data_IF_344398275865
#
_entry.id   IF_344398275865
#
_cell.length_a   1.000
_cell.length_b   1.000
_cell.length_c   1.000
_cell.angle_alpha   90.00
_cell.angle_beta   90.00
_cell.angle_gamma   90.00
#
_symmetry.space_group_name_H-M   'P 1'
#
loop_
_entity.id
_entity.type
_entity.pdbx_description
1 polymer ?
#
# COMPACT_ATOMS: atom_id res chain seq x y z
N UNK A 1 14.98 -13.28 -8.10
CA UNK A 1 13.83 -11.73 -8.66
C UNK A 1 14.26 -11.30 -7.46
N UNK A 2 15.22 -9.70 -8.21
CA UNK A 2 15.37 -9.08 -6.58
C UNK A 2 14.39 -7.88 -6.03
N UNK A 3 13.57 -8.31 -5.06
CA UNK A 3 12.35 -7.73 -4.56
C UNK A 3 12.40 -6.83 -3.78
N UNK A 4 14.12 -6.35 -3.64
CA UNK A 4 14.60 -5.04 -2.70
C UNK A 4 13.52 -3.51 -2.95
N UNK A 5 13.28 -3.55 -5.13
CA UNK A 5 12.35 -2.38 -5.29
C UNK A 5 11.23 -2.30 -4.80
N UNK A 6 10.30 -4.17 -5.14
CA UNK A 6 9.12 -3.84 -4.60
C UNK A 6 8.88 -3.46 -3.17
N UNK A 7 9.77 -3.95 -1.79
CA UNK A 7 9.48 -3.60 -0.37
C UNK A 7 10.07 -2.05 -0.76
N UNK A 8 10.89 -1.63 -1.08
CA UNK A 8 11.31 0.09 -0.84
C UNK A 8 9.97 0.55 -1.36
N UNK A 9 9.46 0.04 -2.49
CA UNK A 9 8.32 0.82 -3.50
C UNK A 9 7.19 1.15 -2.34
N UNK A 10 6.89 -0.54 -1.72
CA UNK A 10 5.62 -0.45 -0.53
C UNK A 10 6.40 0.32 0.74
N UNK A 11 7.28 0.41 1.62
CA UNK A 11 7.52 0.83 2.41
C UNK A 11 7.22 2.91 2.13
N UNK A 12 7.97 3.30 1.16
CA UNK A 12 7.65 4.76 0.22
C UNK A 12 6.18 5.11 -0.12
N UNK A 13 5.50 3.92 -0.17
CA UNK A 13 4.04 4.36 -0.33
C UNK A 13 3.29 4.60 0.79
N UNK A 14 3.67 3.43 2.47
CA UNK A 14 3.32 3.18 3.28
C UNK A 14 3.69 4.77 4.07
N UNK A 15 4.89 4.94 3.67
CA UNK A 15 5.53 6.22 4.78
C UNK A 15 4.57 7.68 3.86
N UNK A 16 4.26 7.33 2.91
CA UNK A 16 4.40 8.70 2.55
C UNK A 16 2.28 8.99 2.72
N UNK A 17 1.46 7.57 2.97
CA UNK A 17 0.27 8.12 2.95
C UNK A 17 0.32 8.38 5.20
N UNK A 18 1.65 7.87 5.66
CA UNK A 18 1.24 8.09 7.38
C UNK A 18 1.74 9.63 7.34
N UNK A 19 2.00 10.33 6.51
CA UNK A 19 2.26 11.62 6.87
C UNK A 19 1.44 12.52 6.32
N UNK A 20 0.94 13.29 7.58
CA UNK A 20 -0.45 14.02 7.74
C UNK A 20 -0.92 14.83 6.60
N UNK A 21 0.19 15.58 5.64
CA UNK A 21 -0.02 16.23 4.72
C UNK A 21 -0.43 15.70 3.39
N UNK A 22 0.46 14.65 3.18
CA UNK A 22 0.27 13.89 1.91
C UNK A 22 -1.25 12.72 2.14
N UNK A 23 -1.27 12.33 3.12
CA UNK A 23 -2.82 11.81 3.45
C UNK A 23 -3.54 12.05 3.32
N UNK A 24 -3.74 13.36 3.55
CA UNK A 24 -5.25 14.66 3.30
C UNK A 24 -5.28 14.63 1.50
N UNK A 25 -3.85 14.84 0.81
CA UNK A 25 -4.02 14.84 -0.41
C UNK A 25 -4.34 13.76 -1.02
N UNK A 26 -3.64 12.29 -0.82
CA UNK A 26 -3.84 10.85 -0.98
C UNK A 26 -5.80 10.49 -1.04
N UNK A 27 -6.31 11.05 0.16
CA UNK A 27 -7.58 10.64 0.17
C UNK A 27 -8.63 11.87 -0.61
N UNK A 28 -7.95 13.00 -1.07
CA UNK A 28 -9.13 13.77 -1.53
C UNK A 28 -9.14 13.97 -3.03
N UNK A 29 -7.56 13.88 -3.45
CA UNK A 29 -7.44 14.14 -5.23
C UNK A 29 -6.61 12.73 -5.29
N UNK A 30 -5.68 12.26 -4.63
CA UNK A 30 -4.56 10.79 -5.38
C UNK A 30 -5.82 9.67 -5.07
N UNK A 31 -7.04 9.37 -4.57
CA UNK A 31 -7.07 8.67 -4.03
C UNK A 31 -7.42 7.11 -4.89
N UNK A 32 -7.76 6.95 -5.68
CA UNK A 32 -8.01 6.16 -7.34
C UNK A 32 -6.75 5.85 -7.41
N UNK A 33 -5.89 6.54 -7.51
CA UNK A 33 -4.21 6.19 -8.20
C UNK A 33 -3.80 5.52 -7.72
N UNK A 34 -3.59 6.06 -6.11
CA UNK A 34 -2.85 5.55 -4.82
C UNK A 34 -3.30 4.10 -4.46
N UNK A 35 -4.61 4.03 -4.31
CA UNK A 35 -5.03 2.18 -4.68
C UNK A 35 -4.36 1.56 -5.75
N UNK A 36 -4.68 2.13 -6.88
CA UNK A 36 -4.52 0.82 -7.89
C UNK A 36 -2.82 0.44 -7.69
N UNK A 37 -2.26 1.81 -7.56
CA UNK A 37 -0.97 1.38 -7.46
C UNK A 37 -0.17 0.48 -6.03
N UNK A 38 -1.04 0.77 -5.16
CA UNK A 38 -0.64 -0.09 -3.69
C UNK A 38 -1.16 -1.13 -4.25
N UNK A 39 -2.58 -1.61 -4.86
CA UNK A 39 -2.97 -2.87 -5.10
C UNK A 39 -2.08 -3.41 -5.98
N UNK A 40 -1.51 -2.76 -7.11
CA UNK A 40 -0.54 -3.54 -7.80
C UNK A 40 0.80 -3.87 -7.49
N UNK A 41 1.31 -3.01 -6.06
CA UNK A 41 2.43 -3.97 -5.51
C UNK A 41 2.58 -4.61 -4.48
N UNK A 42 1.20 -4.75 -4.12
CA UNK A 42 0.58 -5.76 -3.36
C UNK A 42 0.24 -7.32 -3.62
N UNK A 43 -0.21 -7.28 -5.15
CA UNK A 43 -0.22 -7.91 -5.96
C UNK A 43 0.66 -8.75 -6.46
N UNK A 44 2.01 -8.11 -6.77
CA UNK A 44 3.70 -8.78 -7.52
C UNK A 44 4.03 -9.30 -6.13
N UNK A 45 3.74 -8.69 -4.87
CA UNK A 45 4.53 -9.41 -3.80
C UNK A 45 3.41 -10.76 -3.40
N UNK A 46 2.49 -10.97 -3.73
CA UNK A 46 1.29 -12.13 -3.72
C UNK A 46 1.56 -13.18 -4.49
N UNK A 47 2.17 -12.88 -5.50
CA UNK A 47 2.58 -13.62 -6.78
C UNK A 47 3.82 -14.87 -6.54
N UNK A 48 4.93 -14.60 -6.25
CA UNK A 48 5.54 -14.64 -5.35
C UNK A 48 5.49 -15.24 -3.75
N UNK A 49 5.66 -16.66 -3.48
CA UNK A 49 5.86 -17.32 -2.28
C UNK A 49 7.14 -17.08 -1.46
N UNK A 50 8.29 -16.60 -2.10
CA UNK A 50 9.19 -16.59 -1.81
C UNK A 50 9.68 -15.11 -0.96
N UNK A 51 8.65 -14.11 -1.70
CA UNK A 51 8.60 -12.68 -0.98
C UNK A 51 7.47 -12.68 -0.64
N UNK A 52 6.39 -13.60 -0.67
CA UNK A 52 5.18 -13.14 0.78
C UNK A 52 5.44 -13.57 1.99
N UNK A 53 6.26 -14.82 1.88
CA UNK A 53 6.31 -15.61 3.43
C UNK A 53 7.73 -15.01 3.76
N UNK A 54 8.60 -13.92 3.38
CA UNK A 54 9.39 -12.97 4.16
C UNK A 54 8.60 -12.00 5.20
N UNK A 55 8.89 -12.20 6.73
CA UNK A 55 8.28 -11.15 7.53
C UNK A 55 8.18 -9.87 7.04
N UNK A 56 8.93 -9.16 6.72
CA UNK A 56 9.12 -7.88 6.54
C UNK A 56 8.08 -7.54 5.45
N UNK A 57 8.29 -8.51 4.68
CA UNK A 57 6.60 -8.23 3.69
C UNK A 57 5.27 -8.59 4.00
N UNK A 58 5.43 -9.30 5.26
CA UNK A 58 3.75 -9.27 5.68
C UNK A 58 3.81 -8.50 6.16
N UNK A 59 4.89 -7.93 7.18
CA UNK A 59 4.19 -6.51 7.53
C UNK A 59 3.32 -5.24 7.05
N UNK A 60 4.57 -5.27 5.51
CA UNK A 60 3.78 -4.28 4.76
C UNK A 60 2.51 -4.36 4.45
N UNK A 61 2.22 -6.11 3.53
CA UNK A 61 0.85 -6.08 2.74
C UNK A 61 0.05 -6.30 4.47
N UNK A 62 -0.10 -6.21 5.46
CA UNK A 62 -1.01 -5.87 6.85
C UNK A 62 -1.47 -4.60 6.53
N UNK A 63 -0.21 -3.62 6.95
CA UNK A 63 -0.11 -2.26 6.82
C UNK A 63 -0.92 -1.65 5.46
N UNK A 64 -0.44 -2.61 3.72
CA UNK A 64 -1.38 -2.07 2.37
C UNK A 64 -2.68 -1.72 2.92
N UNK A 65 -2.98 -3.51 3.64
CA UNK A 65 -4.51 -4.19 3.54
C UNK A 65 -5.22 -2.81 4.48
N UNK A 66 -4.95 -2.56 5.59
CA UNK A 66 -4.90 -1.53 6.24
C UNK A 66 -5.35 -0.40 5.75
N UNK A 67 -4.53 0.62 4.74
CA UNK A 67 -4.61 2.08 4.20
C UNK A 67 -6.05 1.22 3.30
N UNK A 68 -6.15 0.56 2.25
CA UNK A 68 -6.71 0.28 1.62
C UNK A 68 -8.39 0.26 2.17
N UNK A 69 -8.77 -0.30 3.02
CA UNK A 69 -9.68 -0.46 3.85
C UNK A 69 -9.91 1.04 4.45
N UNK A 70 -9.27 1.29 4.94
CA UNK A 70 -9.47 3.30 5.37
C UNK A 70 -10.34 4.11 4.13
N UNK A 71 -9.25 3.75 3.13
CA UNK A 71 -9.27 4.83 1.24
C UNK A 71 -10.96 4.47 1.22
N UNK A 72 -11.35 3.00 1.37
CA UNK A 72 -12.20 2.30 0.78
C UNK A 72 -13.38 2.76 1.71
N UNK A 73 -13.60 3.24 2.90
CA UNK A 73 -14.63 3.25 3.78
C UNK A 73 -15.16 3.93 4.06
N UNK A 74 -13.63 5.39 3.68
CA UNK A 74 -13.86 7.19 3.24
C UNK A 74 -15.36 7.23 2.02
N UNK A 75 -14.91 6.28 1.33
CA UNK A 75 -16.09 6.24 0.16
C UNK A 75 -17.30 5.76 0.64
N UNK A 76 -18.09 5.34 1.71
CA UNK A 76 -19.12 4.78 2.30
C UNK A 76 -19.89 5.75 3.44
N UNK A 77 -19.13 6.96 3.39
CA UNK A 77 -19.79 8.15 4.19
C UNK A 77 -20.66 8.75 3.70
N UNK A 78 -21.55 8.95 2.62
CA UNK A 78 -21.99 9.75 1.90
C UNK A 78 -23.71 9.21 1.80
#
# INVERSE_FOLDING_TARGET
FDYQHVEQALRRCISLYNEPHTRNVVSKALRQHYLKCLHSLTLIVQHDPDISDAPQMQGLLGESQRIVKLLGEENNTK
#
